data_IF_411646325587
#
_entry.id   IF_411646325587
#
_cell.length_a   1.000
_cell.length_b   1.000
_cell.length_c   1.000
_cell.angle_alpha   90.00
_cell.angle_beta   90.00
_cell.angle_gamma   90.00
#
_symmetry.space_group_name_H-M   'P 1'
#
loop_
_entity.id
_entity.type
_entity.pdbx_description
1 polymer ?
#
# COMPACT_ATOMS: atom_id res chain seq x y z
N UNK A 1 10.12 6.37 49.07
CA UNK A 1 9.90 5.37 48.24
C UNK A 1 8.82 5.48 47.89
N UNK A 2 7.82 6.25 46.63
CA UNK A 2 6.59 5.87 46.15
C UNK A 2 6.89 5.17 44.81
N UNK A 3 6.17 4.38 44.85
CA UNK A 3 6.03 3.25 43.53
C UNK A 3 5.04 3.65 42.61
N UNK A 4 5.35 4.17 41.67
CA UNK A 4 4.82 4.97 40.22
C UNK A 4 4.12 3.53 39.54
N UNK A 5 2.50 3.50 39.87
CA UNK A 5 1.49 2.48 39.06
C UNK A 5 1.69 2.80 37.45
N UNK A 6 1.94 1.96 37.00
CA UNK A 6 2.01 1.33 35.33
C UNK A 6 0.78 1.99 34.82
N UNK A 7 0.65 2.98 33.98
CA UNK A 7 -1.04 2.82 33.58
C UNK A 7 -0.63 1.79 32.20
N UNK A 8 -1.75 0.55 31.87
CA UNK A 8 -2.13 -0.44 31.44
C UNK A 8 -2.59 -0.16 29.95
N UNK A 9 -1.07 -0.26 29.58
CA UNK A 9 -1.56 0.02 27.88
C UNK A 9 -2.34 -1.66 27.15
N UNK A 10 -3.49 -1.14 26.47
CA UNK A 10 -3.93 -2.12 25.74
C UNK A 10 -3.02 -2.92 24.90
N UNK A 11 -2.09 -2.78 24.65
CA UNK A 11 -1.18 -3.41 23.13
C UNK A 11 0.04 -2.89 23.58
N UNK A 12 0.91 -2.64 24.85
CA UNK A 12 1.89 -2.96 25.44
C UNK A 12 3.17 -1.66 24.59
N UNK A 13 2.70 -0.69 23.15
CA UNK A 13 3.32 0.42 23.08
C UNK A 13 2.62 1.72 23.53
N UNK A 14 3.46 1.46 25.00
CA UNK A 14 3.65 2.85 25.93
C UNK A 14 5.30 3.09 25.95
N UNK A 15 4.71 4.52 25.47
CA UNK A 15 6.33 5.41 25.25
C UNK A 15 7.29 5.82 26.56
N UNK A 16 7.91 4.55 26.52
CA UNK A 16 8.93 4.54 27.92
C UNK A 16 9.70 5.43 27.99
N UNK A 17 9.93 6.43 27.58
CA UNK A 17 10.36 7.54 27.14
C UNK A 17 9.66 8.91 26.43
N UNK A 18 8.56 9.12 26.37
CA UNK A 18 7.44 10.08 25.94
C UNK A 18 7.73 9.82 24.43
N UNK A 19 8.20 8.82 23.82
CA UNK A 19 8.09 8.55 22.38
C UNK A 19 7.32 7.19 21.76
N UNK A 20 6.35 7.20 21.10
CA UNK A 20 5.43 6.24 20.67
C UNK A 20 6.22 5.37 20.10
N UNK A 21 5.48 4.06 19.61
CA UNK A 21 6.58 3.02 19.14
C UNK A 21 5.89 3.63 17.38
N UNK A 22 7.34 3.05 16.34
CA UNK A 22 7.55 2.82 15.24
C UNK A 22 6.25 2.42 14.42
N UNK A 23 5.12 1.79 14.88
CA UNK A 23 4.31 0.58 14.38
C UNK A 23 3.23 1.89 14.58
N UNK A 24 3.19 1.91 16.09
CA UNK A 24 1.93 2.68 16.27
C UNK A 24 2.48 4.38 15.64
N UNK A 25 3.24 5.13 15.49
CA UNK A 25 3.31 6.31 14.68
C UNK A 25 3.15 6.20 13.27
N UNK A 26 3.29 5.10 12.67
CA UNK A 26 2.64 4.96 11.03
C UNK A 26 1.27 4.58 11.14
N UNK A 27 0.93 4.11 12.06
CA UNK A 27 -0.74 4.14 12.20
C UNK A 27 -1.21 5.13 12.61
N UNK A 28 -0.67 6.04 13.10
CA UNK A 28 -1.49 7.41 13.64
C UNK A 28 -1.40 8.09 12.57
N UNK A 29 -0.09 8.03 11.63
CA UNK A 29 0.26 9.17 10.57
C UNK A 29 -0.71 8.84 9.28
N UNK A 30 -1.12 7.30 9.11
CA UNK A 30 -2.11 7.00 8.29
C UNK A 30 -3.51 7.65 8.18
N UNK A 31 -4.09 7.28 9.30
CA UNK A 31 -5.51 8.03 9.65
C UNK A 31 -5.65 9.60 9.32
N UNK A 32 -4.04 10.23 10.34
CA UNK A 32 -3.98 11.74 10.11
C UNK A 32 -3.90 12.29 8.75
N UNK A 33 -3.68 11.21 7.88
CA UNK A 33 -3.49 11.63 5.89
C UNK A 33 -5.32 11.76 5.37
N UNK A 34 -5.58 10.84 5.86
CA UNK A 34 -7.14 11.03 5.59
C UNK A 34 -8.30 11.29 6.33
N UNK A 35 -8.14 11.30 7.47
CA UNK A 35 -9.08 11.76 8.37
C UNK A 35 -8.71 13.32 8.62
N UNK A 36 -8.04 14.01 8.32
CA UNK A 36 -7.61 15.26 9.32
C UNK A 36 -7.71 16.93 8.12
N UNK A 37 -9.16 17.20 7.49
CA UNK A 37 -8.96 17.91 6.50
C UNK A 37 -8.35 19.32 6.56
N UNK A 38 -7.73 19.91 8.15
CA UNK A 38 -6.49 20.52 8.15
C UNK A 38 -5.13 20.45 8.07
N UNK A 39 -4.71 19.17 7.37
CA UNK A 39 -3.75 18.95 7.04
C UNK A 39 -3.09 19.56 5.44
N UNK A 40 -2.30 20.41 5.60
CA UNK A 40 -1.87 20.82 4.32
C UNK A 40 -1.68 19.86 2.46
N UNK A 41 -1.43 18.46 3.67
CA UNK A 41 -1.36 17.53 2.68
C UNK A 41 -2.79 16.83 2.46
N UNK A 42 -3.91 17.23 2.87
CA UNK A 42 -5.34 16.53 3.08
C UNK A 42 -5.76 16.00 1.27
N UNK A 43 -5.29 17.06 0.63
CA UNK A 43 -6.03 17.06 -1.07
C UNK A 43 -5.36 15.94 -1.42
N UNK A 44 -4.13 15.56 -0.90
CA UNK A 44 -3.22 14.25 -1.84
C UNK A 44 -3.86 13.03 -1.14
N UNK A 45 -4.41 12.58 -0.35
CA UNK A 45 -5.04 11.47 0.52
C UNK A 45 -6.67 11.53 0.43
N UNK A 46 -7.09 12.20 1.78
CA UNK A 46 -8.55 12.51 2.12
C UNK A 46 -9.27 13.48 0.64
N UNK A 47 -9.27 14.11 0.73
CA UNK A 47 -9.27 15.09 -1.07
C UNK A 47 -9.37 14.14 -2.37
N UNK A 48 -9.01 12.66 -2.05
CA UNK A 48 -9.27 12.10 -3.29
C UNK A 48 -9.89 10.73 -2.88
N UNK A 49 -10.88 10.81 -1.92
CA UNK A 49 -11.73 9.90 -1.03
C UNK A 49 -10.80 8.35 -0.64
N UNK A 50 -9.32 8.79 -0.21
CA UNK A 50 -8.15 7.77 0.34
C UNK A 50 -9.06 7.58 1.62
N UNK A 51 -9.48 6.32 1.89
CA UNK A 51 -9.83 6.04 3.18
C UNK A 51 -9.13 5.06 3.92
N UNK A 52 -8.98 4.65 5.22
CA UNK A 52 -8.77 3.39 6.54
C UNK A 52 -9.60 2.72 6.11
N UNK A 53 -9.60 1.41 5.62
CA UNK A 53 -10.44 0.40 5.88
C UNK A 53 -10.98 -0.01 7.88
N UNK A 54 -11.80 -0.41 7.97
CA UNK A 54 -12.64 -0.33 9.40
C UNK A 54 -12.06 -0.89 10.21
N UNK A 55 -11.80 -2.12 9.98
CA UNK A 55 -11.04 -2.73 10.56
C UNK A 55 -9.67 -1.76 11.09
N UNK A 56 -9.08 -1.52 10.45
CA UNK A 56 -7.60 -0.56 10.98
C UNK A 56 -8.13 0.92 11.53
N UNK A 57 -9.39 0.93 12.56
CA UNK A 57 -9.83 2.20 13.27
C UNK A 57 -9.27 1.30 14.69
N UNK A 58 -9.40 0.37 15.27
CA UNK A 58 -8.29 -0.35 16.12
C UNK A 58 -6.81 -0.79 15.39
N UNK A 59 -5.95 -0.15 16.44
CA UNK A 59 -4.16 -0.40 16.60
C UNK A 59 -4.24 -2.03 16.08
N UNK A 60 -4.81 -2.45 17.03
CA UNK A 60 -4.34 -3.95 17.37
C UNK A 60 -4.96 -4.52 16.30
N UNK A 61 -5.77 -4.62 15.72
CA UNK A 61 -5.96 -5.01 13.83
C UNK A 61 -4.88 -4.71 13.15
N UNK A 62 -4.60 -3.60 12.96
CA UNK A 62 -3.41 -3.14 12.05
C UNK A 62 -2.22 -3.90 12.67
N UNK A 63 -1.70 -3.67 14.33
CA UNK A 63 -0.57 -4.85 14.23
C UNK A 63 -0.91 -6.36 13.93
N UNK A 64 -1.75 -6.94 14.25
CA UNK A 64 -2.11 -8.03 13.27
C UNK A 64 -1.67 -8.33 12.08
N UNK A 65 -2.47 -7.29 11.19
CA UNK A 65 -2.19 -7.99 9.85
C UNK A 65 -0.81 -7.23 8.97
N UNK A 66 -0.34 -6.64 9.79
CA UNK A 66 0.95 -5.93 9.26
C UNK A 66 2.13 -6.50 10.01
N UNK A 67 2.27 -6.94 11.49
CA UNK A 67 3.16 -7.02 12.01
C UNK A 67 4.26 -5.54 12.63
N UNK A 68 4.92 -6.21 13.44
CA UNK A 68 5.85 -4.66 14.31
C UNK A 68 6.77 -4.32 12.71
N UNK A 69 6.37 -2.86 13.13
CA UNK A 69 7.48 -2.13 11.69
C UNK A 69 8.64 -2.36 11.68
N UNK A 70 9.48 -3.31 10.37
CA UNK A 70 10.95 -3.24 10.61
C UNK A 70 12.05 -1.78 10.58
N UNK A 71 12.67 -2.09 11.13
CA UNK A 71 13.54 -0.93 10.96
C UNK A 71 13.82 -0.68 9.37
N UNK A 72 13.96 0.86 9.39
CA UNK A 72 14.61 1.96 7.85
C UNK A 72 12.81 1.50 7.09
N UNK A 73 11.91 0.94 7.80
CA UNK A 73 10.75 0.76 6.31
C UNK A 73 9.39 2.31 7.35
N UNK A 74 8.93 2.22 6.15
CA UNK A 74 7.92 3.22 6.19
C UNK A 74 6.26 2.50 5.67
N UNK A 75 5.46 2.97 6.40
CA UNK A 75 4.29 2.83 5.45
C UNK A 75 3.55 2.97 4.21
N UNK A 76 3.39 2.20 3.13
CA UNK A 76 3.14 2.61 2.14
C UNK A 76 2.03 2.15 1.34
N UNK A 77 1.55 2.68 0.33
CA UNK A 77 0.48 1.48 -0.25
C UNK A 77 0.78 1.20 -1.26
N UNK A 78 0.58 -0.47 -2.01
CA UNK A 78 0.65 -1.15 -3.23
C UNK A 78 0.37 0.29 -3.98
N UNK A 79 -0.73 0.19 -4.36
CA UNK A 79 -1.80 1.26 -5.42
C UNK A 79 -1.54 2.67 -4.63
N UNK A 80 -1.22 3.54 -5.31
CA UNK A 80 -1.42 5.19 -4.91
C UNK A 80 -2.62 5.58 -4.71
N UNK A 81 -3.69 4.80 -5.32
CA UNK A 81 -4.97 5.72 -5.93
C UNK A 81 -6.15 4.50 -4.52
N UNK A 82 -5.18 3.14 -4.51
CA UNK A 82 -5.92 2.66 -3.41
C UNK A 82 -5.94 3.02 -2.01
N UNK A 83 -7.11 2.05 -0.92
CA UNK A 83 -7.13 2.70 0.27
C UNK A 83 -5.95 2.09 1.24
N UNK A 84 -6.10 2.56 2.57
CA UNK A 84 -5.74 2.00 3.45
C UNK A 84 -6.13 0.36 4.01
N UNK A 85 -5.60 -0.40 3.58
CA UNK A 85 -6.01 -2.06 4.07
C UNK A 85 -5.53 -2.97 3.72
N UNK A 86 -5.08 -4.29 4.45
CA UNK A 86 -4.05 -5.25 4.51
C UNK A 86 -3.55 -5.47 2.79
N UNK A 87 -4.57 -5.79 1.86
CA UNK A 87 -4.44 -6.10 0.96
C UNK A 87 -3.34 -5.06 0.09
N UNK A 88 -3.54 -3.90 -0.12
CA UNK A 88 -3.10 -2.69 -0.40
C UNK A 88 -1.75 -1.35 0.59
N UNK A 89 -1.30 -2.64 1.22
CA UNK A 89 -0.28 -1.73 2.27
C UNK A 89 0.46 -2.76 2.68
N UNK A 90 2.18 -2.27 2.56
CA UNK A 90 3.06 -3.05 3.02
C UNK A 90 4.12 -1.77 3.69
N UNK A 91 5.09 -2.80 4.28
CA UNK A 91 6.57 -2.28 4.77
C UNK A 91 7.00 -1.85 3.63
N UNK A 92 7.83 -1.08 3.78
CA UNK A 92 9.16 -0.81 2.41
C UNK A 92 10.06 0.12 2.62
N UNK A 93 11.25 0.43 1.94
CA UNK A 93 12.00 1.61 2.12
C UNK A 93 11.37 2.96 1.38
N UNK A 94 12.76 3.90 1.56
CA UNK A 94 11.96 4.97 0.73
C UNK A 94 12.58 5.20 -0.30
N UNK A 95 13.67 4.42 -0.76
CA UNK A 95 13.44 4.18 -2.57
C UNK A 95 12.23 3.35 -3.32
N UNK A 96 11.47 2.24 -2.27
CA UNK A 96 10.67 1.58 -2.56
C UNK A 96 9.31 2.70 -2.73
N UNK A 97 9.06 3.46 -1.96
CA UNK A 97 7.84 4.60 -2.15
C UNK A 97 8.14 5.63 -3.10
N UNK A 98 9.35 5.82 -3.07
CA UNK A 98 9.78 7.08 -4.98
C UNK A 98 9.51 6.10 -5.56
N UNK A 99 10.03 4.69 -6.11
CA UNK A 99 9.77 3.55 -7.31
C UNK A 99 8.21 3.65 -7.25
N UNK A 100 7.31 3.47 -6.46
CA UNK A 100 6.03 3.50 -6.36
C UNK A 100 5.51 4.71 -6.99
N UNK A 101 5.82 6.01 -6.34
CA UNK A 101 5.28 7.32 -6.92
C UNK A 101 5.57 7.37 -8.07
N UNK A 102 6.41 7.06 -8.90
CA UNK A 102 6.70 6.57 -10.38
C UNK A 102 5.67 5.90 -11.16
N UNK A 103 5.13 4.84 -10.76
CA UNK A 103 4.43 4.13 -11.21
C UNK A 103 2.90 4.30 -10.45
N UNK A 104 2.31 5.63 -11.35
CA UNK A 104 1.02 5.79 -10.96
C UNK A 104 -0.25 5.11 -11.86
N UNK A 105 -0.11 3.92 -12.33
CA UNK A 105 -1.21 3.00 -12.37
C UNK A 105 -0.44 1.32 -12.09
N UNK A 106 -2.10 0.81 -11.84
CA UNK A 106 -2.05 -0.03 -11.32
C UNK A 106 -1.92 -1.19 -13.05
N UNK A 107 -1.60 -2.44 -13.02
CA UNK A 107 -1.96 -3.39 -13.91
C UNK A 107 -2.25 -4.60 -13.81
N UNK A 108 -2.89 -5.65 -14.37
CA UNK A 108 -3.15 -6.75 -14.65
C UNK A 108 -2.35 -7.84 -15.13
N UNK A 109 -1.77 -9.34 -14.43
CA UNK A 109 -1.15 -9.98 -15.29
C UNK A 109 -2.18 -11.35 -15.23
N UNK A 110 -2.10 -11.76 -16.73
CA UNK A 110 -3.07 -12.65 -16.36
C UNK A 110 -2.49 -13.94 -17.44
N UNK A 111 -2.34 -15.09 -16.31
CA UNK A 111 -1.61 -15.96 -16.88
C UNK A 111 -2.60 -17.26 -17.75
N UNK A 112 -1.86 -18.18 -18.52
CA UNK A 112 -2.74 -19.16 -19.05
C UNK A 112 -3.73 -20.35 -18.42
N UNK A 113 -3.71 -19.99 -16.71
CA UNK A 113 -4.75 -21.13 -16.02
C UNK A 113 -5.49 -20.10 -15.64
N UNK A 114 -5.63 -19.04 -16.28
CA UNK A 114 -6.83 -17.71 -15.96
C UNK A 114 -6.54 -17.53 -14.71
N UNK A 115 -5.71 -16.99 -13.59
CA UNK A 115 -5.21 -16.46 -12.49
C UNK A 115 -4.99 -14.97 -12.94
N UNK A 116 -5.30 -14.02 -12.55
CA UNK A 116 -5.32 -12.64 -12.71
C UNK A 116 -4.87 -11.89 -11.15
N UNK A 117 -3.91 -11.36 -11.47
CA UNK A 117 -3.06 -10.54 -10.20
C UNK A 117 -2.83 -9.51 -10.98
N UNK A 118 -3.11 -8.19 -9.90
CA UNK A 118 -3.20 -6.83 -10.09
C UNK A 118 -1.95 -6.70 -9.34
N UNK A 119 -0.90 -5.70 -10.28
CA UNK A 119 0.35 -4.38 -9.41
C UNK A 119 0.45 -3.49 -9.83
N UNK A 120 1.19 -2.80 -9.31
CA UNK A 120 1.68 -1.29 -10.07
C UNK A 120 3.22 -1.49 -10.31
N UNK A 121 3.76 -2.83 -9.60
CA UNK A 121 5.35 -2.18 -9.59
C UNK A 121 5.91 -3.86 -10.69
N UNK A 122 6.02 -3.60 -11.58
CA UNK A 122 6.90 -4.78 -12.48
C UNK A 122 7.65 -5.71 -12.45
N UNK A 123 8.46 -4.25 -11.48
CA UNK A 123 9.66 -5.48 -10.81
C UNK A 123 9.54 -6.27 -9.76
N UNK A 124 8.45 -6.15 -9.39
CA UNK A 124 7.96 -7.04 -8.01
C UNK A 124 7.62 -8.07 -8.51
N UNK A 125 6.37 -7.85 -9.33
CA UNK A 125 5.54 -8.94 -10.04
C UNK A 125 6.89 -9.70 -10.84
N UNK A 126 7.95 -9.34 -11.83
CA UNK A 126 8.58 -9.62 -12.61
C UNK A 126 9.36 -10.96 -11.41
N UNK A 127 9.73 -10.38 -10.35
CA UNK A 127 10.63 -11.17 -9.28
C UNK A 127 10.08 -12.28 -9.02
N UNK A 128 8.54 -12.03 -8.94
CA UNK A 128 7.48 -13.01 -8.02
C UNK A 128 7.56 -14.18 -8.88
N UNK A 129 7.13 -14.00 -10.18
CA UNK A 129 6.40 -14.74 -11.57
C UNK A 129 7.40 -15.41 -12.45
N UNK A 130 8.63 -14.59 -12.06
CA UNK A 130 9.68 -15.23 -13.08
C UNK A 130 9.81 -14.55 -14.64
N UNK A 131 9.00 -13.60 -15.07
CA UNK A 131 8.54 -12.75 -15.86
C UNK A 131 10.25 -11.16 -15.91
N UNK A 132 10.43 -10.84 -17.13
CA UNK A 132 11.32 -9.72 -17.38
C UNK A 132 10.51 -8.73 -17.15
N UNK A 133 10.64 -7.27 -16.30
CA UNK A 133 10.31 -6.11 -16.50
C UNK A 133 9.85 -5.32 -17.20
N UNK A 134 11.01 -5.53 -18.15
CA UNK A 134 11.06 -4.95 -19.82
C UNK A 134 9.95 -5.83 -20.48
N UNK A 135 9.56 -6.70 -20.52
CA UNK A 135 8.61 -7.69 -21.19
C UNK A 135 7.39 -7.29 -20.47
N UNK A 136 7.20 -6.72 -19.37
CA UNK A 136 5.94 -6.32 -19.05
C UNK A 136 5.93 -5.20 -19.42
N UNK A 137 6.82 -4.27 -19.44
CA UNK A 137 6.22 -2.93 -20.31
C UNK A 137 5.83 -2.98 -21.15
N UNK A 138 6.70 -3.65 -22.26
CA UNK A 138 6.75 -3.81 -24.01
C UNK A 138 5.23 -4.25 -23.99
N UNK A 139 4.65 -5.35 -22.98
CA UNK A 139 3.15 -5.44 -23.14
C UNK A 139 2.29 -4.20 -22.89
N UNK A 140 2.19 -3.91 -21.72
CA UNK A 140 1.90 -2.63 -21.67
C UNK A 140 1.58 -1.82 -21.92
N UNK A 141 2.53 -1.59 -23.26
CA UNK A 141 2.85 -0.47 -24.17
C UNK A 141 2.43 -0.88 -25.68
N UNK A 142 1.81 -2.06 -25.36
CA UNK A 142 1.63 -2.76 -26.69
C UNK A 142 2.57 -3.14 -27.94
N UNK A 143 3.60 -2.96 -27.44
CA UNK A 143 5.10 -3.53 -28.38
C UNK A 143 4.93 -5.30 -28.19
N UNK A 144 3.83 -5.92 -27.09
CA UNK A 144 4.07 -7.50 -27.52
C UNK A 144 2.63 -7.88 -26.90
N UNK A 145 2.29 -9.36 -27.15
CA UNK A 145 1.20 -9.34 -26.79
C UNK A 145 0.63 -10.27 -26.00
N UNK A 146 1.67 -10.96 -25.25
CA UNK A 146 2.24 -11.77 -24.12
C UNK A 146 3.69 -11.88 -23.51
N UNK A 147 4.24 -12.53 -22.43
CA UNK A 147 5.41 -12.55 -22.44
C UNK A 147 5.73 -14.02 -21.38
N UNK A 148 5.99 -15.32 -21.77
CA UNK A 148 6.08 -16.67 -20.66
C UNK A 148 4.76 -16.59 -20.28
N UNK A 149 3.53 -17.06 -21.03
CA UNK A 149 2.34 -17.50 -20.37
C UNK A 149 1.34 -16.00 -19.78
N UNK A 150 1.99 -14.76 -19.70
CA UNK A 150 1.40 -13.90 -19.10
C UNK A 150 1.29 -13.12 -19.80
N UNK A 151 -0.34 -12.00 -20.17
CA UNK A 151 -0.83 -11.34 -20.55
C UNK A 151 -0.72 -10.32 -19.81
N UNK A 152 -0.58 -8.83 -20.26
CA UNK A 152 -0.82 -7.36 -19.14
C UNK A 152 -1.53 -6.69 -19.59
N UNK A 153 -2.64 -5.50 -19.06
CA UNK A 153 -3.48 -4.75 -19.36
C UNK A 153 -3.23 -3.80 -18.30
N UNK A 154 -2.88 -2.35 -18.49
CA UNK A 154 -3.23 -1.63 -17.48
C UNK A 154 -4.57 -1.14 -17.32
N UNK A 155 -4.98 -1.30 -15.73
CA UNK A 155 -5.97 -0.63 -15.32
C UNK A 155 -5.89 0.92 -15.65
N UNK A 156 -6.70 1.29 -16.08
CA UNK A 156 -6.80 3.00 -16.13
C UNK A 156 -8.00 3.71 -15.59
N UNK A 157 -9.14 3.25 -15.00
CA UNK A 157 -10.08 3.25 -13.72
C UNK A 157 -10.57 2.24 -12.53
N UNK A 158 -11.06 2.77 -11.75
CA UNK A 158 -12.12 3.68 -11.16
C UNK A 158 -11.87 4.25 -9.70
N UNK A 159 -13.35 5.21 -9.37
CA UNK A 159 -14.21 5.01 -9.04
C UNK A 159 -15.17 6.43 -10.25
N UNK A 160 -16.22 5.54 -10.73
CA UNK A 160 -16.85 6.75 -11.86
C UNK A 160 -17.72 6.12 -13.04
N UNK A 161 -17.03 6.04 -13.83
CA UNK A 161 -17.85 5.79 -15.08
C UNK A 161 -17.63 3.90 -15.73
N UNK A 162 -18.76 3.15 -16.26
CA UNK A 162 -18.58 2.02 -16.71
C UNK A 162 -17.64 2.09 -17.53
N UNK A 163 -17.17 0.58 -17.55
CA UNK A 163 -15.80 0.52 -18.42
C UNK A 163 -16.27 0.01 -19.57
N UNK A 164 -15.98 1.55 -20.51
CA UNK A 164 -15.83 0.63 -22.11
C UNK A 164 -14.76 0.28 -22.85
N UNK A 165 -14.71 -0.68 -23.70
CA UNK A 165 -14.18 -1.29 -24.29
C UNK A 165 -14.14 -0.49 -25.69
N UNK A 166 -12.93 -0.47 -26.67
CA UNK A 166 -12.41 -0.36 -27.69
C UNK A 166 -11.36 -1.18 -28.22
#
# INVERSE_FOLDING_TARGET
MEKRVHGNTKHGHNPWNGKPSPTYYSWKNMRQRCQNPNNPRFKDWGGRDIRVCNRWKDFSNFLADMGERPKDKTLDRIDNNGNYEPGNCRWTTLEGQIQNRRNQYLFVGINEQGTIIASNNQREFARQHGVHQSAIANCLNGRAKSHKGWRFKRITSLPGEPLRWK
#
